data_IF_708632424056
#
_entry.id   IF_708632424056
#
_cell.length_a   1.000
_cell.length_b   1.000
_cell.length_c   1.000
_cell.angle_alpha   90.00
_cell.angle_beta   90.00
_cell.angle_gamma   90.00
#
_symmetry.space_group_name_H-M   'P 1'
#
loop_
_entity.id
_entity.type
_entity.pdbx_description
1 polymer ?
#
# COMPACT_ATOMS: atom_id res chain seq x y z
N UNK A 1 -79.34 4.41 -7.87
CA UNK A 1 -79.68 5.62 -6.84
C UNK A 1 -78.23 5.88 -6.26
N UNK A 2 -77.53 7.04 -7.04
CA UNK A 2 -77.63 8.38 -6.11
C UNK A 2 -77.13 8.56 -5.16
N UNK A 3 -75.92 9.10 -4.44
CA UNK A 3 -75.15 10.38 -5.05
C UNK A 3 -73.46 10.46 -4.26
N UNK A 4 -73.09 10.64 -5.10
CA UNK A 4 -71.95 11.75 -4.25
C UNK A 4 -72.62 12.84 -4.67
N UNK A 5 -72.12 14.71 -4.00
CA UNK A 5 -70.39 14.61 -3.55
C UNK A 5 -70.45 15.78 -2.20
N UNK A 6 -69.06 16.47 -1.96
CA UNK A 6 -68.87 17.30 -0.96
C UNK A 6 -67.49 17.44 -0.70
N UNK A 7 -66.93 18.53 -1.26
CA UNK A 7 -65.66 18.99 -1.39
C UNK A 7 -65.81 20.52 -0.37
N UNK A 8 -64.80 20.46 0.46
CA UNK A 8 -65.01 22.17 1.25
C UNK A 8 -63.67 22.16 1.23
N UNK A 9 -62.69 23.26 0.75
CA UNK A 9 -61.67 24.13 1.14
C UNK A 9 -62.09 25.33 1.70
N UNK A 10 -61.48 25.75 2.44
CA UNK A 10 -61.04 27.48 3.03
C UNK A 10 -59.75 27.47 3.95
N UNK A 11 -59.26 28.78 4.00
CA UNK A 11 -58.64 29.35 4.73
C UNK A 11 -57.63 29.44 6.09
N UNK A 12 -56.34 29.46 5.60
CA UNK A 12 -55.16 30.36 6.00
C UNK A 12 -55.94 31.16 7.31
N UNK A 13 -54.32 31.02 8.46
CA UNK A 13 -54.45 31.88 9.10
C UNK A 13 -52.70 31.75 9.45
N UNK A 14 -52.41 33.01 8.93
CA UNK A 14 -50.89 33.28 10.12
C UNK A 14 -50.75 33.77 11.68
N UNK A 15 -49.93 33.79 11.65
CA UNK A 15 -49.71 34.61 13.28
C UNK A 15 -47.78 34.06 14.16
N UNK A 16 -46.88 34.87 13.28
CA UNK A 16 -45.89 35.92 14.01
C UNK A 16 -45.01 34.34 14.86
N UNK A 17 -43.87 34.99 14.78
CA UNK A 17 -42.83 35.21 15.59
C UNK A 17 -42.65 34.94 17.29
N UNK A 18 -41.81 34.17 17.57
CA UNK A 18 -40.91 34.88 18.98
C UNK A 18 -39.64 34.47 18.47
N UNK A 19 -38.39 35.46 18.38
CA UNK A 19 -36.76 35.03 18.31
C UNK A 19 -37.11 34.62 20.01
N UNK A 20 -36.12 33.60 19.93
CA UNK A 20 -34.98 33.46 21.13
C UNK A 20 -33.29 33.02 20.94
N UNK A 21 -32.73 33.70 20.83
CA UNK A 21 -31.04 33.52 20.91
C UNK A 21 -30.68 32.83 22.52
N UNK A 22 -30.05 31.64 22.17
CA UNK A 22 -29.29 31.24 23.66
C UNK A 22 -27.80 30.68 22.60
N UNK A 23 -26.95 31.21 22.86
CA UNK A 23 -25.24 30.80 22.22
C UNK A 23 -25.24 29.89 23.52
N UNK A 24 -24.34 28.48 23.22
CA UNK A 24 -22.44 28.71 23.81
C UNK A 24 -21.56 28.26 22.78
N UNK A 25 -20.69 29.67 22.71
CA UNK A 25 -19.35 29.64 23.50
C UNK A 25 -18.52 28.73 22.39
N UNK A 26 -17.88 28.61 21.23
CA UNK A 26 -16.56 28.38 20.89
C UNK A 26 -15.36 28.87 21.63
N UNK A 27 -14.72 27.88 22.10
CA UNK A 27 -13.24 28.17 21.87
C UNK A 27 -12.47 27.27 20.93
N UNK A 28 -12.64 27.33 19.71
CA UNK A 28 -11.72 27.18 18.97
C UNK A 28 -10.17 27.71 18.68
N UNK A 29 -9.27 27.10 19.04
CA UNK A 29 -8.03 27.61 18.76
C UNK A 29 -7.75 27.80 17.47
N UNK A 30 -8.02 28.80 16.98
CA UNK A 30 -7.75 29.00 15.52
C UNK A 30 -6.09 29.17 15.40
N UNK A 31 -5.35 27.90 14.56
CA UNK A 31 -3.76 28.41 14.42
C UNK A 31 -3.88 29.46 13.19
N UNK A 32 -4.33 30.72 13.19
CA UNK A 32 -4.13 31.90 12.35
C UNK A 32 -2.36 31.60 11.66
N UNK A 33 -3.04 30.43 10.35
CA UNK A 33 -1.55 31.35 9.51
C UNK A 33 -1.71 32.60 9.20
N UNK A 34 -0.69 33.58 9.48
CA UNK A 34 -1.13 34.85 8.73
C UNK A 34 -0.30 35.05 7.74
N UNK A 35 -1.02 35.40 6.22
CA UNK A 35 0.00 35.63 5.06
C UNK A 35 -0.53 36.96 5.58
N UNK A 36 0.78 37.29 5.66
CA UNK A 36 1.53 38.71 5.90
C UNK A 36 2.08 38.92 3.96
N UNK A 37 1.19 39.92 3.43
CA UNK A 37 1.76 40.51 2.21
C UNK A 37 2.38 41.58 2.24
N UNK A 38 3.69 41.59 2.28
CA UNK A 38 4.60 42.48 2.32
C UNK A 38 5.36 42.75 0.86
N UNK A 39 4.85 43.68 -0.05
CA UNK A 39 5.46 44.10 -1.17
C UNK A 39 6.83 44.46 -0.90
N UNK A 40 8.17 44.24 -0.71
CA UNK A 40 8.83 44.85 -1.15
C UNK A 40 10.24 43.96 -1.43
N UNK A 41 10.59 43.97 -2.62
CA UNK A 41 11.42 43.55 -3.92
C UNK A 41 12.88 43.31 -3.18
N UNK A 42 12.95 42.27 -3.14
CA UNK A 42 14.42 41.65 -3.42
C UNK A 42 14.59 40.21 -4.39
N UNK A 43 14.95 40.10 -5.44
CA UNK A 43 15.31 39.33 -5.87
C UNK A 43 16.35 37.73 -5.68
N UNK A 44 15.61 36.57 -5.19
CA UNK A 44 16.77 36.29 -5.19
C UNK A 44 15.90 34.23 -5.66
N UNK A 45 16.33 34.59 -7.18
CA UNK A 45 16.01 33.53 -8.15
C UNK A 45 15.95 31.81 -7.55
N UNK A 46 14.97 31.97 -6.59
CA UNK A 46 15.00 30.31 -6.05
C UNK A 46 15.46 29.18 -7.06
N UNK A 47 16.61 28.71 -7.61
CA UNK A 47 16.91 28.04 -8.09
C UNK A 47 16.96 26.33 -7.57
N UNK A 48 15.40 25.95 -7.18
CA UNK A 48 15.65 24.51 -6.32
C UNK A 48 16.46 23.21 -7.09
N UNK A 49 16.77 22.79 -6.47
CA UNK A 49 18.04 21.96 -7.29
C UNK A 49 17.67 20.42 -7.44
N UNK A 50 17.61 19.69 -8.05
CA UNK A 50 17.67 18.17 -8.30
C UNK A 50 18.84 17.32 -8.08
N UNK A 51 18.97 16.32 -7.47
CA UNK A 51 19.90 15.70 -7.05
C UNK A 51 19.54 13.93 -6.82
N UNK A 52 21.06 13.44 -7.01
CA UNK A 52 20.43 11.96 -7.11
C UNK A 52 21.14 11.81 -5.71
N UNK A 53 20.13 10.18 -5.24
CA UNK A 53 20.38 9.96 -4.07
C UNK A 53 20.70 8.32 -4.28
N UNK A 54 21.57 7.80 -3.56
CA UNK A 54 21.85 6.34 -3.65
C UNK A 54 21.87 5.73 -2.47
N UNK A 55 20.94 6.45 -1.44
CA UNK A 55 20.60 6.06 -0.21
C UNK A 55 21.78 5.42 0.38
N UNK A 56 21.96 3.92 0.64
CA UNK A 56 22.78 3.56 1.63
C UNK A 56 24.24 2.76 0.67
N UNK A 57 23.30 3.11 -0.30
CA UNK A 57 24.37 1.99 -1.54
C UNK A 57 25.20 3.09 -2.49
N UNK A 58 26.16 3.20 -2.09
CA UNK A 58 27.12 4.27 -2.39
C UNK A 58 28.07 3.33 -3.92
N UNK A 59 27.98 2.42 -3.93
CA UNK A 59 28.56 1.51 -4.92
C UNK A 59 27.82 1.80 -6.45
N UNK A 60 26.26 1.88 -6.16
CA UNK A 60 25.07 2.00 -7.29
C UNK A 60 25.90 2.21 -8.46
N UNK A 61 26.42 3.32 -8.77
CA UNK A 61 26.76 4.15 -10.29
C UNK A 61 28.27 3.98 -10.21
N UNK A 62 29.17 2.97 -9.31
CA UNK A 62 30.70 2.85 -9.76
C UNK A 62 30.41 1.09 -10.03
N UNK A 63 29.60 0.23 -9.27
CA UNK A 63 29.77 -1.04 -9.56
C UNK A 63 29.68 -1.70 -10.87
N UNK A 64 30.67 -2.46 -11.34
CA UNK A 64 30.53 -3.22 -12.47
C UNK A 64 29.77 -4.06 -12.75
N UNK A 65 28.98 -4.29 -14.32
CA UNK A 65 29.03 -3.47 -14.99
C UNK A 65 28.44 -1.44 -14.32
N UNK A 66 29.73 -0.64 -14.75
CA UNK A 66 29.12 0.58 -13.79
C UNK A 66 28.19 1.08 -15.54
N UNK A 67 27.52 2.44 -15.02
CA UNK A 67 26.68 2.96 -15.73
C UNK A 67 27.48 3.99 -16.66
N UNK A 68 27.59 3.81 -17.46
CA UNK A 68 28.30 5.31 -18.53
C UNK A 68 27.37 6.44 -18.80
N UNK A 69 26.15 6.35 -18.72
CA UNK A 69 25.53 7.42 -19.66
C UNK A 69 24.26 7.84 -18.03
N UNK A 70 23.79 8.12 -17.58
CA UNK A 70 22.28 8.81 -16.96
C UNK A 70 21.60 9.68 -17.99
N UNK A 71 20.67 9.25 -18.17
CA UNK A 71 19.12 9.51 -19.03
C UNK A 71 18.61 9.55 -18.01
N UNK A 72 18.14 11.27 -17.70
CA UNK A 72 16.99 11.50 -17.43
C UNK A 72 15.35 11.44 -18.64
N UNK A 73 14.26 11.43 -17.95
CA UNK A 73 12.97 11.34 -18.30
C UNK A 73 11.85 11.94 -17.94
N UNK A 74 11.18 12.93 -18.47
CA UNK A 74 10.11 12.80 -17.97
C UNK A 74 9.02 12.11 -18.59
N UNK A 75 8.26 11.56 -17.58
CA UNK A 75 6.87 11.26 -17.88
C UNK A 75 5.83 11.72 -17.20
N UNK A 76 5.06 12.04 -18.48
CA UNK A 76 3.49 12.40 -18.44
C UNK A 76 2.74 11.57 -17.58
N UNK A 77 1.59 12.67 -17.65
CA UNK A 77 0.32 12.14 -16.49
C UNK A 77 -0.49 10.27 -17.46
N UNK A 78 -0.01 10.98 -18.85
CA UNK A 78 -0.65 9.69 -19.97
C UNK A 78 0.40 8.77 -19.99
N UNK A 79 1.56 8.75 -19.15
CA UNK A 79 2.65 7.68 -19.31
C UNK A 79 3.36 8.13 -20.66
N UNK A 80 3.04 8.93 -21.34
CA UNK A 80 4.73 9.38 -22.46
C UNK A 80 5.56 9.81 -21.67
N UNK A 81 6.82 9.36 -22.06
CA UNK A 81 8.25 9.45 -21.88
C UNK A 81 8.80 10.56 -23.06
N UNK A 82 9.43 11.44 -22.37
CA UNK A 82 10.72 12.53 -22.81
C UNK A 82 11.43 12.45 -22.47
N UNK A 83 12.71 12.46 -22.93
CA UNK A 83 14.05 12.64 -22.45
C UNK A 83 14.36 13.96 -22.32
N UNK A 84 14.76 14.78 -21.26
CA UNK A 84 15.54 15.87 -20.83
C UNK A 84 16.19 15.87 -20.94
N UNK A 85 17.56 15.15 -20.04
CA UNK A 85 18.53 15.11 -20.39
C UNK A 85 19.46 13.86 -20.42
N UNK A 86 20.75 14.24 -20.60
CA UNK A 86 21.63 12.92 -20.57
C UNK A 86 22.85 13.52 -20.45
N UNK A 87 23.58 12.57 -19.75
CA UNK A 87 24.81 12.99 -19.01
C UNK A 87 25.75 11.81 -18.92
N UNK A 88 27.16 12.30 -19.20
CA UNK A 88 27.94 10.65 -19.72
C UNK A 88 28.90 10.55 -18.39
N UNK A 89 29.02 9.46 -17.56
CA UNK A 89 29.69 9.10 -16.27
C UNK A 89 31.01 8.71 -16.78
N UNK A 90 32.21 9.22 -15.33
CA UNK A 90 32.12 9.91 -14.60
C UNK A 90 31.25 11.24 -14.67
N UNK A 91 30.55 11.99 -13.52
CA UNK A 91 30.21 13.38 -14.42
C UNK A 91 29.25 14.12 -13.14
N UNK A 92 28.91 15.20 -13.42
CA UNK A 92 28.10 15.76 -12.11
C UNK A 92 26.95 14.98 -11.71
N UNK A 93 26.49 14.84 -10.48
CA UNK A 93 25.50 14.09 -10.19
C UNK A 93 23.99 15.06 -10.15
N UNK A 94 24.43 16.48 -10.33
CA UNK A 94 23.34 17.21 -9.84
C UNK A 94 22.52 17.14 -11.87
N UNK A 95 21.30 16.83 -11.79
CA UNK A 95 20.63 16.76 -12.65
C UNK A 95 20.35 18.07 -13.65
N UNK A 96 20.33 17.93 -14.79
CA UNK A 96 19.67 18.92 -15.34
C UNK A 96 18.03 19.04 -16.11
N UNK A 97 17.00 19.56 -15.48
CA UNK A 97 15.75 19.67 -16.24
C UNK A 97 15.69 20.00 -17.44
N UNK A 98 16.59 20.20 -18.46
CA UNK A 98 16.25 20.96 -19.49
C UNK A 98 15.43 21.78 -19.73
N UNK A 99 15.11 21.48 -21.25
CA UNK A 99 13.55 22.61 -21.27
C UNK A 99 12.38 22.22 -20.38
N UNK A 100 12.32 21.57 -19.46
CA UNK A 100 11.10 21.07 -18.94
C UNK A 100 10.42 22.48 -18.56
N UNK A 101 8.76 22.57 -18.70
CA UNK A 101 7.92 23.76 -18.80
C UNK A 101 7.13 24.02 -17.19
N UNK A 102 7.38 24.65 -17.18
CA UNK A 102 7.23 25.37 -15.00
C UNK A 102 5.90 24.48 -14.95
N UNK A 103 5.28 24.54 -15.68
CA UNK A 103 3.37 24.34 -15.62
C UNK A 103 3.31 22.86 -16.06
N UNK A 104 4.38 22.45 -16.16
CA UNK A 104 4.67 20.91 -17.36
C UNK A 104 4.36 20.19 -15.28
N UNK A 105 3.33 18.95 -15.76
CA UNK A 105 3.09 18.17 -14.40
C UNK A 105 3.31 16.89 -15.17
N UNK A 106 4.80 15.82 -14.39
CA UNK A 106 4.98 14.57 -14.50
C UNK A 106 6.31 14.04 -13.20
N UNK A 107 6.63 12.73 -13.90
CA UNK A 107 7.43 12.34 -12.91
C UNK A 107 9.00 12.73 -13.79
N UNK A 108 9.90 12.27 -12.35
CA UNK A 108 11.28 12.44 -13.38
C UNK A 108 11.92 11.02 -13.24
N UNK A 109 12.20 10.38 -14.52
CA UNK A 109 12.84 9.09 -13.96
C UNK A 109 14.46 8.82 -14.43
N UNK A 110 15.26 8.74 -13.76
CA UNK A 110 16.88 8.32 -13.73
C UNK A 110 16.90 7.15 -14.18
N UNK A 111 18.23 6.59 -15.57
CA UNK A 111 18.45 5.67 -15.80
C UNK A 111 19.49 5.31 -15.94
N UNK A 112 20.70 4.55 -15.27
CA UNK A 112 21.68 4.76 -15.90
C UNK A 112 22.27 3.36 -16.44
N UNK A 113 22.45 3.85 -18.02
CA UNK A 113 22.96 2.86 -19.08
C UNK A 113 24.11 2.34 -18.98
N UNK A 114 24.68 1.00 -19.56
CA UNK A 114 25.66 0.99 -19.74
C UNK A 114 26.39 1.28 -20.91
N UNK A 115 28.09 0.99 -21.42
CA UNK A 115 27.74 1.16 -22.80
C UNK A 115 27.01 0.34 -23.77
N UNK A 116 26.31 -0.53 -23.63
CA UNK A 116 25.44 -1.33 -24.94
C UNK A 116 24.10 -0.76 -24.87
N UNK A 117 23.64 -0.06 -24.10
CA UNK A 117 22.56 0.49 -23.44
C UNK A 117 21.34 -0.31 -22.21
N UNK A 118 22.15 -0.96 -21.94
CA UNK A 118 21.63 -2.07 -20.91
C UNK A 118 21.07 -0.64 -19.46
N UNK A 119 20.24 -1.01 -19.01
CA UNK A 119 19.93 -0.46 -17.65
C UNK A 119 20.10 -1.33 -16.40
N UNK A 120 21.07 0.00 -15.99
CA UNK A 120 21.39 -1.12 -14.94
C UNK A 120 21.03 -0.17 -13.25
N UNK A 121 20.96 1.02 -13.58
CA UNK A 121 20.18 1.29 -12.44
C UNK A 121 19.20 2.73 -12.90
N UNK A 122 18.07 2.19 -12.03
CA UNK A 122 16.55 3.42 -12.33
C UNK A 122 16.41 3.38 -11.12
N UNK A 123 15.90 5.18 -11.42
CA UNK A 123 14.98 5.98 -10.10
C UNK A 123 13.94 6.74 -11.03
N UNK A 124 13.00 6.64 -10.29
CA UNK A 124 11.51 7.65 -10.64
C UNK A 124 11.12 8.18 -8.90
N UNK A 125 10.79 9.63 -9.54
CA UNK A 125 10.25 11.06 -8.60
C UNK A 125 8.98 10.49 -8.49
N UNK A 126 7.98 10.84 -7.35
CA UNK A 126 6.65 11.25 -7.10
C UNK A 126 6.39 11.76 -8.67
N UNK A 127 5.26 12.04 -8.85
CA UNK A 127 4.33 13.29 -9.92
C UNK A 127 4.32 14.29 -9.20
N UNK A 128 4.86 15.38 -10.14
CA UNK A 128 4.85 16.79 -9.66
C UNK A 128 5.02 17.89 -10.44
N UNK A 129 4.25 18.93 -10.18
CA UNK A 129 4.43 20.13 -10.94
C UNK A 129 5.89 20.81 -10.83
N UNK A 130 6.62 20.86 -11.74
CA UNK A 130 7.53 21.50 -11.84
C UNK A 130 7.80 22.46 -11.54
N UNK A 131 7.54 23.35 -11.99
CA UNK A 131 7.39 24.56 -11.19
C UNK A 131 7.25 25.05 -9.54
N UNK A 132 7.17 24.16 -8.62
CA UNK A 132 7.39 23.36 -7.31
C UNK A 132 8.58 23.24 -7.12
N UNK A 133 9.75 23.26 -8.15
CA UNK A 133 11.24 23.10 -7.64
C UNK A 133 11.37 23.72 -7.26
N UNK A 134 11.21 25.13 -7.83
CA UNK A 134 11.79 26.56 -7.82
C UNK A 134 11.97 26.65 -6.06
N UNK A 135 11.14 26.07 -5.22
CA UNK A 135 10.92 26.45 -3.90
C UNK A 135 11.44 25.42 -3.19
N UNK A 136 11.88 23.92 -3.97
CA UNK A 136 12.44 22.54 -3.06
C UNK A 136 13.17 22.07 -3.94
N UNK A 137 14.57 21.48 -3.12
CA UNK A 137 15.58 20.71 -3.46
C UNK A 137 14.63 19.18 -3.25
N UNK A 138 14.71 18.38 -4.59
CA UNK A 138 14.27 17.35 -4.55
C UNK A 138 15.41 16.68 -4.80
N UNK A 139 15.47 15.10 -3.96
CA UNK A 139 16.57 13.89 -4.72
C UNK A 139 15.38 13.06 -5.19
N UNK A 140 15.98 12.69 -6.52
CA UNK A 140 15.28 11.23 -7.15
C UNK A 140 16.05 9.89 -6.26
N UNK A 141 15.64 9.28 -5.71
CA UNK A 141 16.63 7.63 -5.28
C UNK A 141 16.52 6.66 -6.47
N UNK A 142 17.96 6.68 -6.87
CA UNK A 142 18.44 5.63 -7.82
C UNK A 142 18.93 4.28 -7.26
N UNK A 143 18.56 3.26 -7.22
CA UNK A 143 19.43 1.79 -6.94
C UNK A 143 18.88 1.17 -8.65
N UNK A 144 20.26 -0.01 -8.32
CA UNK A 144 20.71 -1.35 -9.25
C UNK A 144 19.01 -1.53 -9.32
N UNK A 145 18.96 -1.84 -10.58
CA UNK A 145 17.62 -2.85 -11.47
C UNK A 145 17.48 -4.55 -10.69
N UNK A 146 16.84 -4.98 -10.15
CA UNK A 146 16.92 -6.26 -9.65
C UNK A 146 17.18 -6.58 -8.21
N UNK A 147 17.64 -5.46 -7.80
CA UNK A 147 18.25 -5.32 -6.24
C UNK A 147 17.31 -4.85 -5.19
N UNK A 148 17.21 -5.04 -3.92
CA UNK A 148 17.45 -4.21 -2.80
C UNK A 148 18.19 -3.47 -2.53
N UNK A 149 17.53 -2.20 -1.97
CA UNK A 149 18.84 -1.05 -1.76
C UNK A 149 18.08 -0.25 -1.01
N UNK A 150 18.33 0.41 0.35
CA UNK A 150 17.91 0.99 1.14
C UNK A 150 18.09 2.52 0.85
N UNK A 151 16.63 2.60 1.40
CA UNK A 151 16.36 4.33 1.17
C UNK A 151 16.95 4.94 2.18
N UNK A 152 17.56 6.39 1.77
CA UNK A 152 18.20 7.27 2.91
C UNK A 152 17.29 7.51 3.86
N UNK A 153 17.94 8.24 5.04
CA UNK A 153 17.01 8.62 6.18
C UNK A 153 16.12 7.93 6.87
N UNK A 154 16.22 6.50 7.01
CA UNK A 154 15.33 5.67 7.49
C UNK A 154 14.66 5.69 8.35
N UNK A 155 13.33 5.34 8.77
CA UNK A 155 12.72 5.28 10.44
C UNK A 155 13.45 4.74 11.54
N UNK A 156 12.89 4.88 12.81
CA UNK A 156 13.16 4.07 13.88
C UNK A 156 12.78 2.62 13.57
N UNK A 157 13.52 1.77 14.10
CA UNK A 157 12.84 0.41 13.86
C UNK A 157 11.41 0.14 14.72
N UNK A 158 10.58 -0.57 14.00
CA UNK A 158 9.34 -1.62 14.63
C UNK A 158 9.44 -3.19 14.08
N UNK A 159 9.56 -3.87 15.26
CA UNK A 159 9.66 -5.05 15.61
C UNK A 159 9.10 -6.33 14.18
N UNK A 160 7.82 -5.39 14.22
CA UNK A 160 6.55 -6.21 13.15
C UNK A 160 5.36 -5.27 12.94
N UNK A 161 5.77 -4.11 12.06
CA UNK A 161 4.25 -2.98 11.82
C UNK A 161 3.21 -3.70 11.02
N UNK A 162 2.46 -2.90 11.11
CA UNK A 162 1.50 -2.75 9.75
C UNK A 162 1.71 -1.37 9.00
N UNK A 163 1.33 -2.17 7.88
CA UNK A 163 2.34 -1.04 6.48
C UNK A 163 1.26 -0.56 5.42
N UNK A 164 1.09 0.25 5.23
CA UNK A 164 0.60 0.90 3.81
C UNK A 164 0.87 1.74 3.33
N UNK A 165 0.76 2.22 1.80
CA UNK A 165 1.02 3.41 1.43
C UNK A 165 0.16 4.48 1.69
N UNK A 166 -0.23 5.93 1.77
CA UNK A 166 -0.99 6.87 2.21
C UNK A 166 -0.21 8.37 1.03
N UNK A 167 -1.54 8.91 0.32
CA UNK A 167 -1.48 9.48 -0.53
C UNK A 167 -0.64 10.00 -1.62
N UNK A 168 -0.35 8.39 -1.82
CA UNK A 168 0.48 8.35 -3.16
C UNK A 168 2.02 8.61 -2.98
N UNK A 169 1.99 9.32 -1.44
CA UNK A 169 3.72 9.47 -1.27
C UNK A 169 3.94 9.45 0.08
N UNK A 170 3.32 8.66 1.21
CA UNK A 170 3.99 8.52 2.42
C UNK A 170 3.85 6.95 2.39
N UNK A 171 4.95 6.16 3.02
CA UNK A 171 4.64 4.75 3.54
C UNK A 171 4.57 5.56 5.10
N UNK A 172 3.39 4.80 4.97
CA UNK A 172 2.76 4.69 6.61
C UNK A 172 2.76 3.61 7.16
N UNK A 173 3.66 3.83 8.86
CA UNK A 173 4.48 1.95 9.38
C UNK A 173 3.74 2.47 10.48
N UNK A 174 2.69 1.68 11.24
CA UNK A 174 2.53 1.66 12.65
C UNK A 174 2.89 0.18 13.19
N UNK A 175 2.60 0.62 14.45
CA UNK A 175 2.94 -0.54 15.69
C UNK A 175 2.44 0.02 16.62
N UNK A 176 1.19 -0.83 17.31
CA UNK A 176 0.11 0.16 18.55
C UNK A 176 -0.86 1.40 18.23
N UNK A 177 -0.34 1.90 18.94
CA UNK A 177 -1.16 3.28 18.49
C UNK A 177 -0.39 4.31 18.07
N UNK A 178 1.56 3.79 18.15
CA UNK A 178 2.61 4.71 17.11
C UNK A 178 2.78 4.98 15.56
N UNK A 179 2.75 5.67 14.96
CA UNK A 179 3.08 6.07 13.78
C UNK A 179 4.13 6.44 13.38
N UNK A 180 4.58 6.01 12.25
CA UNK A 180 5.70 6.43 11.39
C UNK A 180 5.33 7.00 10.14
N UNK A 181 5.55 8.21 9.63
CA UNK A 181 5.82 8.48 7.77
C UNK A 181 7.00 8.72 7.54
N UNK A 182 7.00 8.04 6.80
CA UNK A 182 8.28 7.91 5.32
C UNK A 182 7.66 8.58 4.42
N UNK A 183 7.93 10.23 3.86
CA UNK A 183 7.81 10.87 2.61
C UNK A 183 8.77 10.42 1.91
N UNK A 184 8.11 10.03 0.62
CA UNK A 184 8.83 9.68 -0.59
C UNK A 184 9.13 10.45 -1.41
N UNK A 185 8.82 12.28 -1.11
CA UNK A 185 9.14 13.30 -1.84
C UNK A 185 10.57 13.98 -1.56
N UNK A 186 10.49 13.83 -0.25
CA UNK A 186 12.32 13.93 0.41
C UNK A 186 12.96 13.47 1.10
N UNK A 187 12.25 12.06 0.84
CA UNK A 187 13.36 11.08 1.20
C UNK A 187 13.79 10.70 3.10
N UNK A 188 12.83 11.05 3.94
CA UNK A 188 13.02 11.41 5.06
C UNK A 188 11.95 11.12 5.85
N UNK A 189 12.29 10.47 7.47
CA UNK A 189 10.82 10.44 8.38
C UNK A 189 10.18 11.88 9.07
N UNK A 190 9.18 12.05 8.82
CA UNK A 190 9.09 12.85 9.05
C UNK A 190 8.95 13.08 10.54
N UNK A 191 9.50 14.28 11.05
CA UNK A 191 9.68 14.76 12.63
C UNK A 191 9.32 14.60 13.59
N UNK A 192 6.96 14.57 13.15
CA UNK A 192 5.76 14.02 14.17
C UNK A 192 5.58 13.31 12.71
N UNK A 193 4.93 12.43 13.33
CA UNK A 193 3.66 11.68 12.69
C UNK A 193 2.36 11.29 13.70
N UNK A 194 1.51 11.48 13.29
CA UNK A 194 -0.18 11.53 13.87
C UNK A 194 -0.23 10.07 14.97
N UNK A 195 -1.02 9.64 15.91
CA UNK A 195 -1.10 8.92 16.92
C UNK A 195 -2.14 8.54 16.24
N UNK A 196 -2.40 6.81 16.39
CA UNK A 196 -3.83 6.43 16.42
C UNK A 196 -4.56 6.69 17.98
N UNK A 197 -5.67 6.46 18.04
CA UNK A 197 -6.75 6.87 18.93
C UNK A 197 -6.52 5.22 19.53
N UNK A 198 -6.30 4.08 18.58
CA UNK A 198 -6.20 2.60 19.29
C UNK A 198 -5.33 2.06 18.39
N UNK A 199 -4.93 0.63 18.99
CA UNK A 199 -3.73 -0.02 18.40
C UNK A 199 -3.92 -0.36 16.78
N UNK A 200 -2.97 -0.29 15.43
CA UNK A 200 -3.54 -0.90 14.26
C UNK A 200 -3.23 -2.14 14.06
N UNK A 201 -4.37 -3.14 14.51
CA UNK A 201 -3.80 -4.60 14.03
C UNK A 201 -4.77 -4.64 12.41
N UNK A 202 -5.50 -4.10 12.52
CA UNK A 202 -5.39 -3.96 10.65
C UNK A 202 -5.09 -2.49 10.32
N UNK A 203 -4.75 -2.14 9.33
CA UNK A 203 -4.57 -0.85 8.66
C UNK A 203 -5.48 -0.92 7.60
N UNK A 204 -6.16 0.98 7.14
CA UNK A 204 -6.56 0.83 5.45
C UNK A 204 -5.95 2.73 5.51
N UNK A 205 -5.62 2.30 3.61
CA UNK A 205 -5.94 3.99 3.40
C UNK A 205 -6.71 4.13 2.47
N UNK A 206 -8.02 5.32 2.61
CA UNK A 206 -8.20 5.28 2.14
C UNK A 206 -8.64 7.18 1.38
N UNK A 207 -7.84 7.60 0.50
CA UNK A 207 -8.08 9.02 0.27
C UNK A 207 -6.82 9.64 1.02
N UNK A 208 -7.18 10.96 1.99
CA UNK A 208 -6.69 11.38 3.21
C UNK A 208 -7.06 10.83 4.65
N UNK A 209 -7.59 9.30 4.40
CA UNK A 209 -8.24 8.74 5.95
C UNK A 209 -7.60 7.60 6.06
N UNK A 210 -7.61 7.61 7.19
CA UNK A 210 -6.09 5.73 7.71
C UNK A 210 -7.25 5.49 8.62
N UNK A 211 -7.84 3.97 8.37
CA UNK A 211 -8.46 3.37 9.83
C UNK A 211 -7.90 2.04 10.17
N UNK A 212 -7.36 2.71 11.83
CA UNK A 212 -7.22 1.56 12.60
C UNK A 212 -8.32 0.67 13.20
N UNK A 213 -8.04 -0.65 12.87
CA UNK A 213 -8.98 -1.63 13.68
C UNK A 213 -8.30 -2.55 14.69
N UNK A 214 -8.71 -2.64 15.71
CA UNK A 214 -8.46 -3.46 16.72
C UNK A 214 -9.79 -4.31 17.06
N UNK A 215 -9.27 -5.38 17.99
CA UNK A 215 -10.61 -6.13 18.97
C UNK A 215 -11.31 -5.32 19.68
N UNK A 216 -11.55 -3.89 19.32
CA UNK A 216 -12.67 -3.26 20.28
C UNK A 216 -13.24 -2.05 19.67
N UNK A 217 -12.82 -2.29 17.90
CA UNK A 217 -14.07 -1.29 16.98
C UNK A 217 -12.88 -0.73 16.13
N UNK A 218 -12.81 0.14 15.32
CA UNK A 218 -12.23 0.94 14.44
C UNK A 218 -12.30 2.85 14.93
N UNK A 219 -11.60 3.58 14.28
CA UNK A 219 -11.05 4.77 14.31
C UNK A 219 -10.91 5.27 12.94
N UNK A 220 -11.17 6.17 12.50
CA UNK A 220 -10.26 7.40 11.26
C UNK A 220 -9.24 8.64 12.02
N UNK A 221 -8.13 8.15 11.29
CA UNK A 221 -7.31 9.30 11.44
C UNK A 221 -6.99 10.22 9.99
N UNK A 222 -7.60 11.43 9.98
CA UNK A 222 -7.14 12.57 9.39
C UNK A 222 -5.54 12.59 9.53
N UNK A 223 -5.38 12.13 7.70
CA UNK A 223 -3.64 12.86 7.44
C UNK A 223 -3.54 14.27 6.97
N UNK A 224 -4.33 15.01 6.72
CA UNK A 224 -4.24 16.50 6.57
C UNK A 224 -4.23 17.05 8.12
N UNK A 225 -5.46 16.82 8.85
CA UNK A 225 -5.71 17.50 9.95
C UNK A 225 -5.48 17.13 11.35
N UNK A 226 -4.72 15.59 11.20
CA UNK A 226 -4.56 15.06 12.23
C UNK A 226 -6.31 14.97 13.16
N UNK A 227 -7.35 14.87 12.43
CA UNK A 227 -8.42 14.79 13.07
C UNK A 227 -8.93 13.13 13.29
N UNK A 228 -9.13 12.97 14.51
CA UNK A 228 -9.55 11.08 14.57
C UNK A 228 -11.08 11.40 15.20
N UNK A 229 -11.53 10.28 14.65
CA UNK A 229 -12.95 10.02 15.18
C UNK A 229 -13.60 8.62 15.12
N UNK A 230 -14.12 7.88 15.91
CA UNK A 230 -14.83 6.76 15.74
C UNK A 230 -15.89 6.28 14.95
N UNK A 231 -15.13 5.36 14.13
CA UNK A 231 -15.98 5.10 13.11
C UNK A 231 -17.19 3.91 13.83
N UNK A 232 -18.40 3.75 13.45
CA UNK A 232 -18.79 2.79 13.79
C UNK A 232 -18.93 1.72 12.46
N UNK A 233 -19.31 0.41 13.06
CA UNK A 233 -19.63 -0.69 12.28
C UNK A 233 -20.82 -0.96 11.53
N UNK A 234 -20.42 -1.18 10.11
CA UNK A 234 -21.79 -1.36 9.38
C UNK A 234 -22.54 -2.25 9.60
N UNK A 235 -23.48 -2.08 8.93
CA UNK A 235 -24.71 -3.26 9.72
C UNK A 235 -24.38 -4.86 9.32
N UNK A 236 -24.36 -5.73 10.13
CA UNK A 236 -24.68 -7.00 9.84
C UNK A 236 -23.21 -7.47 10.24
N UNK A 237 -22.14 -6.94 10.96
CA UNK A 237 -21.07 -7.44 11.51
C UNK A 237 -20.09 -6.75 12.32
N UNK A 238 -19.13 -6.83 12.81
CA UNK A 238 -18.37 -6.06 13.94
C UNK A 238 -16.65 -5.61 13.51
N UNK A 239 -16.13 -4.68 13.75
CA UNK A 239 -14.65 -4.61 13.71
C UNK A 239 -13.76 -5.58 14.24
N UNK A 240 -14.05 -5.74 15.18
CA UNK A 240 -13.51 -6.72 16.01
C UNK A 240 -13.49 -8.13 15.12
N UNK A 241 -14.18 -8.51 14.16
CA UNK A 241 -14.27 -10.08 13.02
C UNK A 241 -12.99 -9.82 12.26
N UNK A 242 -12.20 -8.63 12.19
CA UNK A 242 -11.34 -8.08 11.11
C UNK A 242 -9.79 -7.52 11.88
N UNK A 243 -9.69 -7.48 13.41
CA UNK A 243 -8.72 -7.47 13.90
C UNK A 243 -7.44 -8.31 13.50
N UNK A 244 -6.35 -8.18 12.56
CA UNK A 244 -4.99 -8.22 12.27
C UNK A 244 -5.44 -8.99 10.80
N UNK A 245 -6.26 -8.48 10.00
CA UNK A 245 -6.62 -8.74 8.69
C UNK A 245 -5.34 -8.49 7.49
N UNK A 246 -5.40 -9.20 6.89
CA UNK A 246 -4.99 -8.26 5.45
C UNK A 246 -5.51 -7.55 4.60
N UNK A 247 -4.92 -6.43 4.55
CA UNK A 247 -5.59 -5.13 3.76
C UNK A 247 -5.39 -5.26 2.40
N UNK A 248 -6.42 -5.06 1.56
CA UNK A 248 -6.07 -5.25 -0.08
C UNK A 248 -6.79 -4.28 -0.61
N UNK A 249 -6.06 -3.76 -1.80
CA UNK A 249 -6.48 -2.24 -2.36
C UNK A 249 -6.59 -2.79 -3.77
N UNK A 250 -7.72 -2.60 -4.51
CA UNK A 250 -8.35 -2.18 -5.72
C UNK A 250 -8.43 -1.31 -6.45
N UNK A 251 -8.08 -1.65 -7.75
CA UNK A 251 -7.50 -0.14 -8.81
C UNK A 251 -9.04 0.76 -8.74
N UNK A 252 -10.00 0.27 -8.25
CA UNK A 252 -10.67 1.52 -8.07
C UNK A 252 -10.70 2.37 -7.45
N UNK A 253 -10.13 1.82 -6.13
CA UNK A 253 -9.66 2.76 -4.83
C UNK A 253 -10.42 1.99 -4.08
N UNK A 254 -11.35 0.99 -3.79
CA UNK A 254 -11.91 0.53 -2.91
C UNK A 254 -10.64 -0.43 -2.01
N UNK A 255 -10.94 -0.45 -0.96
CA UNK A 255 -9.62 -1.11 0.11
C UNK A 255 -10.70 -2.31 0.57
N UNK A 256 -10.08 -4.03 0.93
CA UNK A 256 -10.89 -4.80 1.98
C UNK A 256 -10.35 -5.37 2.86
N UNK A 257 -10.34 -5.55 3.58
CA UNK A 257 -9.85 -6.26 4.93
C UNK A 257 -10.44 -7.62 5.03
N UNK A 258 -9.71 -9.46 5.16
CA UNK A 258 -10.41 -10.11 5.16
C UNK A 258 -9.15 -10.45 6.12
N UNK A 259 -9.69 -12.01 7.09
CA UNK A 259 -9.52 -13.27 7.58
C UNK A 259 -8.41 -12.46 9.17
N UNK A 260 -9.05 -11.92 10.16
CA UNK A 260 -8.41 -11.47 11.20
C UNK A 260 -7.32 -12.38 12.09
N UNK A 261 -6.49 -11.80 12.36
CA UNK A 261 -5.69 -12.81 13.24
C UNK A 261 -5.41 -12.21 14.93
N UNK A 262 -6.38 -11.93 15.14
CA UNK A 262 -6.90 -11.97 16.97
C UNK A 262 -6.77 -12.74 17.73
N UNK A 263 -5.88 -13.07 18.84
CA UNK A 263 -5.85 -13.75 19.93
C UNK A 263 -7.40 -14.65 20.43
N UNK A 264 -8.58 -13.61 19.90
CA UNK A 264 -10.06 -14.43 20.25
C UNK A 264 -10.84 -14.56 19.45
N UNK A 265 -11.71 -15.60 19.73
CA UNK A 265 -12.76 -15.16 19.00
C UNK A 265 -12.78 -15.98 17.45
N UNK A 266 -11.68 -16.50 16.84
CA UNK A 266 -11.34 -17.71 15.74
C UNK A 266 -11.60 -17.06 14.36
N UNK A 267 -12.08 -17.81 13.73
CA UNK A 267 -11.66 -17.52 11.97
C UNK A 267 -13.63 -17.00 12.25
N UNK A 268 -13.30 -16.32 10.72
CA UNK A 268 -14.35 -14.97 10.81
C UNK A 268 -14.67 -15.41 9.01
N UNK A 269 -16.13 -15.35 8.57
CA UNK A 269 -16.76 -15.36 7.25
C UNK A 269 -16.58 -13.40 6.52
N UNK A 270 -16.22 -13.00 7.92
CA UNK A 270 -16.58 -11.10 7.10
C UNK A 270 -15.07 -10.87 6.25
N UNK A 271 -15.88 -9.87 5.57
CA UNK A 271 -14.85 -9.25 4.75
C UNK A 271 -15.22 -7.54 4.74
N UNK A 272 -14.00 -7.03 5.33
CA UNK A 272 -14.51 -5.17 5.40
C UNK A 272 -14.24 -4.73 3.92
N UNK A 273 -15.19 -4.21 3.00
CA UNK A 273 -15.08 -3.27 2.49
C UNK A 273 -15.53 -1.77 2.29
N UNK A 274 -13.96 -1.48 1.81
CA UNK A 274 -14.15 0.48 2.20
C UNK A 274 -14.09 1.38 0.47
N UNK A 275 -15.00 1.45 -0.02
CA UNK A 275 -14.92 2.49 -1.30
C UNK A 275 -14.48 3.51 -0.80
N UNK A 276 -13.68 4.11 -2.01
CA UNK A 276 -12.55 5.36 -2.36
C UNK A 276 -12.95 6.68 -1.87
N UNK A 277 -14.50 6.64 -1.36
CA UNK A 277 -15.41 7.45 -0.89
C UNK A 277 -15.53 7.45 0.67
N UNK A 278 -14.47 6.29 1.25
CA UNK A 278 -14.85 5.91 2.43
C UNK A 278 -16.36 5.34 2.96
N UNK A 279 -16.82 5.27 1.82
CA UNK A 279 -18.05 4.36 2.84
C UNK A 279 -17.64 2.61 2.60
N UNK A 280 -17.91 2.72 4.16
CA UNK A 280 -17.81 1.26 4.67
C UNK A 280 -18.96 0.17 4.21
N UNK A 281 -19.03 -0.70 4.13
CA UNK A 281 -20.24 -2.05 4.06
C UNK A 281 -19.10 -3.29 4.54
N UNK A 282 -20.08 -4.18 4.73
CA UNK A 282 -19.62 -6.04 5.00
C UNK A 282 -19.93 -6.89 3.84
N UNK A 283 -18.80 -7.51 3.31
CA UNK A 283 -19.42 -8.61 2.47
C UNK A 283 -19.22 -9.93 3.46
N UNK A 284 -19.19 -11.05 2.86
CA UNK A 284 -19.12 -12.24 3.24
C UNK A 284 -18.32 -13.25 2.68
N UNK A 285 -17.26 -14.21 3.56
CA UNK A 285 -17.04 -15.73 2.38
C UNK A 285 -17.36 -16.21 3.05
N UNK A 286 -17.97 -17.39 2.13
CA UNK A 286 -18.75 -18.99 1.78
C UNK A 286 -17.96 -19.70 3.53
N UNK A 287 -16.94 -19.83 3.73
CA UNK A 287 -16.30 -20.26 4.98
C UNK A 287 -15.65 -19.27 5.63
N UNK A 288 -15.98 -19.52 7.27
CA UNK A 288 -14.91 -18.88 8.00
C UNK A 288 -13.59 -19.09 7.86
N UNK A 289 -12.61 -17.43 8.14
CA UNK A 289 -10.85 -18.02 7.95
C UNK A 289 -10.72 -17.17 8.80
N UNK A 290 -9.15 -17.68 8.90
CA UNK A 290 -8.42 -17.18 10.13
C UNK A 290 -6.95 -16.95 9.49
N UNK A 291 -6.35 -15.70 9.42
CA UNK A 291 -4.90 -15.81 8.88
C UNK A 291 -4.87 -16.23 7.03
N UNK A 292 -6.38 -15.83 6.35
CA UNK A 292 -6.15 -16.11 5.17
C UNK A 292 -5.43 -15.13 4.42
N UNK A 293 -4.58 -15.63 3.53
CA UNK A 293 -3.60 -14.55 2.28
C UNK A 293 -5.12 -13.95 1.10
N UNK A 294 -4.79 -12.76 0.90
CA UNK A 294 -5.70 -12.56 -0.15
C UNK A 294 -4.84 -11.57 -1.02
N UNK A 295 -5.56 -11.33 -2.09
CA UNK A 295 -5.05 -10.60 -3.50
C UNK A 295 -5.96 -10.32 -4.43
N UNK A 296 -5.88 -8.97 -5.01
CA UNK A 296 -7.13 -8.72 -6.41
C UNK A 296 -6.15 -8.89 -7.34
N UNK A 297 -7.43 -9.46 -8.11
CA UNK A 297 -7.30 -10.26 -9.63
C UNK A 297 -8.10 -8.71 -10.26
N UNK A 298 -7.33 -7.99 -11.23
CA UNK A 298 -8.22 -7.78 -12.48
C UNK A 298 -8.99 -8.26 -12.96
N UNK A 299 -10.17 -7.94 -13.15
CA UNK A 299 -11.44 -8.61 -13.77
C UNK A 299 -11.88 -9.83 -13.09
N UNK A 300 -11.29 -10.57 -12.48
CA UNK A 300 -11.85 -11.52 -11.24
C UNK A 300 -12.58 -10.39 -9.71
N UNK A 301 -11.55 -10.20 -8.72
CA UNK A 301 -12.14 -9.79 -8.09
C UNK A 301 -11.28 -9.76 -6.80
N UNK A 302 -11.31 -10.29 -5.59
CA UNK A 302 -10.34 -10.20 -4.14
C UNK A 302 -10.61 -11.92 -4.24
N UNK A 303 -9.42 -12.21 -4.09
CA UNK A 303 -8.96 -13.93 -4.02
C UNK A 303 -9.00 -13.81 -2.58
N UNK A 304 -8.92 -14.86 -2.00
CA UNK A 304 -9.05 -15.09 -0.61
C UNK A 304 -8.83 -16.48 -0.69
N UNK A 305 -7.38 -17.11 -0.24
CA UNK A 305 -6.62 -18.70 -0.10
C UNK A 305 -6.26 -18.61 1.36
N UNK A 306 -6.51 -20.20 1.90
CA UNK A 306 -6.05 -20.76 3.27
C UNK A 306 -7.21 -20.36 4.43
N UNK A 307 -6.54 -20.56 5.29
CA UNK A 307 -7.13 -20.01 6.92
C UNK A 307 -8.23 -21.04 6.97
N UNK A 308 -8.47 -22.05 6.41
CA UNK A 308 -9.22 -22.92 6.81
C UNK A 308 -9.71 -24.04 6.41
N UNK A 309 -9.57 -25.33 7.76
CA UNK A 309 -9.28 -26.82 7.66
C UNK A 309 -10.81 -27.18 6.99
N UNK A 310 -12.13 -26.42 6.83
CA UNK A 310 -13.09 -26.59 6.26
C UNK A 310 -13.80 -26.27 4.68
N UNK A 311 -14.72 -26.61 4.12
CA UNK A 311 -15.16 -25.90 2.89
C UNK A 311 -13.95 -25.58 1.73
N UNK A 312 -14.12 -24.69 0.61
CA UNK A 312 -13.14 -24.55 -0.27
C UNK A 312 -11.95 -23.84 0.07
N UNK A 313 -10.80 -24.74 -0.65
CA UNK A 313 -9.54 -23.63 -0.31
C UNK A 313 -9.53 -22.43 -0.30
N UNK A 314 -10.02 -22.04 -2.01
CA UNK A 314 -9.88 -20.58 -2.48
C UNK A 314 -11.70 -20.01 -2.85
N UNK A 315 -11.36 -18.90 -2.33
CA UNK A 315 -12.71 -17.94 -3.04
C UNK A 315 -13.30 -16.58 -3.23
N UNK A 316 -13.76 -16.48 -4.21
CA UNK A 316 -13.50 -14.83 -5.22
C UNK A 316 -14.79 -14.62 -4.55
N UNK A 317 -14.31 -13.34 -4.09
CA UNK A 317 -15.27 -12.03 -3.82
C UNK A 317 -14.89 -11.10 -5.45
N UNK A 318 -15.94 -11.04 -6.24
CA UNK A 318 -16.57 -10.46 -7.34
C UNK A 318 -16.43 -8.90 -6.81
N UNK A 319 -16.06 -8.14 -7.97
CA UNK A 319 -16.24 -6.74 -7.23
C UNK A 319 -17.77 -6.00 -7.26
N UNK A 320 -17.97 -5.65 -5.80
CA UNK A 320 -19.19 -5.24 -5.52
C UNK A 320 -20.36 -6.12 -4.78
N UNK A 321 -19.77 -7.65 -5.04
CA UNK A 321 -20.39 -8.62 -4.05
C UNK A 321 -20.93 -8.42 -3.00
N UNK A 322 -21.25 -8.85 -2.36
CA UNK A 322 -21.78 -9.34 -0.96
C UNK A 322 -21.17 -10.06 -0.05
N UNK A 323 -20.94 -11.15 -1.27
CA UNK A 323 -20.87 -13.09 -0.99
C UNK A 323 -19.82 -13.28 -1.74
N UNK A 324 -18.97 -14.16 -1.38
CA UNK A 324 -18.30 -14.36 -2.47
C UNK A 324 -18.27 -16.15 -2.44
N UNK A 325 -17.65 -16.42 -3.92
CA UNK A 325 -17.64 -17.42 -4.42
C UNK A 325 -16.52 -18.90 -4.05
N UNK A 326 -17.42 -19.73 -3.88
CA UNK A 326 -16.26 -20.76 -3.41
C UNK A 326 -16.08 -21.16 -5.07
N UNK A 327 -14.22 -21.65 -5.15
CA UNK A 327 -13.76 -22.44 -6.09
C UNK A 327 -13.52 -23.94 -5.76
N UNK A 328 -13.31 -24.68 -6.53
CA UNK A 328 -13.37 -26.44 -6.63
C UNK A 328 -11.98 -26.79 -6.05
N UNK A 329 -11.37 -26.27 -5.48
CA UNK A 329 -10.00 -26.40 -4.42
C UNK A 329 -10.47 -27.00 -2.94
N UNK A 330 -9.85 -27.81 -2.68
CA UNK A 330 -9.94 -28.61 -1.28
C UNK A 330 -9.65 -27.54 -0.35
N UNK A 331 -10.12 -27.96 0.89
CA UNK A 331 -9.93 -27.01 2.26
C UNK A 331 -8.25 -26.83 2.19
N UNK A 332 -7.90 -25.46 2.78
CA UNK A 332 -6.41 -25.08 2.67
C UNK A 332 -6.51 -24.43 4.15
N UNK A 333 -5.65 -25.14 5.68
CA UNK A 333 -5.85 -24.55 6.71
C UNK A 333 -4.88 -23.35 6.75
N UNK A 334 -3.85 -23.05 5.90
CA UNK A 334 -2.93 -22.26 5.76
C UNK A 334 -3.01 -21.05 6.20
N UNK A 335 -2.42 -20.45 7.73
CA UNK A 335 -2.86 -19.24 7.85
C UNK A 335 -1.17 -18.41 7.88
N UNK A 336 -1.45 -17.15 7.69
CA UNK A 336 -0.11 -16.00 7.31
C UNK A 336 0.40 -15.97 6.23
N UNK A 337 0.04 -16.65 4.97
CA UNK A 337 0.83 -16.93 3.69
C UNK A 337 0.35 -15.13 3.22
N UNK A 338 1.52 -15.30 1.89
CA UNK A 338 1.31 -14.09 1.39
C UNK A 338 0.68 -14.42 -0.27
N UNK A 339 -0.08 -13.93 -0.69
CA UNK A 339 -0.80 -13.93 -2.22
C UNK A 339 -0.48 -12.52 -2.91
N UNK A 340 -0.02 -13.13 -4.13
CA UNK A 340 0.05 -11.86 -5.42
C UNK A 340 -0.63 -12.62 -7.17
N UNK A 341 -1.40 -11.88 -7.50
CA UNK A 341 -1.31 -12.47 -9.28
C UNK A 341 0.12 -12.39 -10.11
N UNK A 342 0.86 -13.91 -10.43
CA UNK A 342 1.39 -13.64 -10.87
C UNK A 342 1.11 -13.20 -12.48
N UNK A 343 0.23 -13.60 -12.52
CA UNK A 343 -0.84 -12.98 -13.87
C UNK A 343 -2.49 -12.72 -14.09
N UNK A 344 -2.81 -12.75 -14.50
CA UNK A 344 -4.97 -12.04 -14.78
C UNK A 344 -5.38 -13.78 -14.14
N UNK A 345 -4.58 -14.46 -14.52
CA UNK A 345 -5.51 -15.95 -14.00
C UNK A 345 -4.47 -16.77 -13.45
N UNK A 346 -4.04 -16.52 -12.37
CA UNK A 346 -3.03 -17.13 -11.74
C UNK A 346 -2.44 -16.55 -10.29
N UNK A 347 -2.85 -16.95 -8.97
CA UNK A 347 -2.08 -16.52 -7.54
C UNK A 347 -1.34 -17.43 -6.83
N UNK A 348 0.12 -16.59 -7.33
CA UNK A 348 1.54 -17.23 -6.14
C UNK A 348 0.82 -16.96 -4.75
N UNK A 349 0.95 -18.22 -3.82
CA UNK A 349 0.29 -17.98 -2.60
C UNK A 349 2.28 -18.75 -1.93
N UNK A 350 2.18 -18.13 -1.23
CA UNK A 350 3.67 -18.33 -0.35
C UNK A 350 3.48 -18.42 1.03
N UNK A 351 4.20 -19.34 1.77
CA UNK A 351 4.67 -19.39 3.42
C UNK A 351 3.18 -19.33 3.85
N UNK A 352 3.68 -19.10 5.34
CA UNK A 352 2.19 -19.38 6.52
C UNK A 352 2.31 -20.75 6.91
N UNK A 353 1.41 -21.09 8.32
CA UNK A 353 2.08 -22.30 9.37
C UNK A 353 0.56 -23.11 9.03
N UNK A 354 0.39 -24.00 9.83
CA UNK A 354 -0.85 -25.22 9.84
C UNK A 354 -1.45 -26.06 8.10
N UNK A 355 -0.19 -26.26 7.32
CA UNK A 355 -0.71 -27.22 6.30
C UNK A 355 -0.33 -28.52 6.94
N UNK A 356 0.05 -28.59 7.94
CA UNK A 356 1.02 -30.30 8.19
C UNK A 356 0.78 -30.00 9.74
N UNK A 357 0.32 -29.82 10.69
CA UNK A 357 -0.49 -30.31 12.02
C UNK A 357 1.13 -29.47 13.23
N UNK A 358 2.35 -29.57 12.15
CA UNK A 358 3.25 -29.07 13.12
C UNK A 358 3.19 -28.07 13.00
N UNK A 359 2.72 -27.41 14.34
CA UNK A 359 2.91 -26.06 14.70
C UNK A 359 4.42 -25.24 14.79
N UNK A 360 4.64 -24.54 13.26
CA UNK A 360 5.94 -23.54 13.57
C UNK A 360 6.73 -24.34 12.21
N UNK A 361 6.27 -24.79 11.03
CA UNK A 361 6.83 -25.44 9.91
C UNK A 361 5.63 -24.42 9.01
N UNK A 362 6.88 -23.65 7.99
CA UNK A 362 6.16 -22.71 6.67
C UNK A 362 5.78 -23.38 5.90
N UNK A 363 4.43 -23.35 4.75
CA UNK A 363 3.96 -23.56 4.00
C UNK A 363 4.96 -24.15 2.86
N UNK A 364 4.76 -24.82 2.06
CA UNK A 364 5.56 -24.98 0.83
C UNK A 364 4.55 -23.36 -0.14
N UNK A 365 5.27 -23.03 -1.16
CA UNK A 365 4.44 -22.39 -2.26
C UNK A 365 3.60 -22.96 -3.10
N UNK A 366 2.57 -22.29 -3.40
CA UNK A 366 2.16 -23.04 -4.48
C UNK A 366 1.19 -22.19 -5.03
N UNK A 367 1.03 -22.83 -6.56
CA UNK A 367 0.19 -21.77 -7.18
C UNK A 367 -1.59 -22.30 -7.88
N UNK A 368 -2.14 -21.65 -7.73
CA UNK A 368 -3.55 -21.08 -7.88
C UNK A 368 -4.14 -20.62 -9.33
N UNK A 369 -4.67 -21.89 -10.09
CA UNK A 369 -5.45 -21.66 -11.47
C UNK A 369 -6.60 -21.02 -11.44
N UNK A 370 -6.93 -19.80 -11.40
CA UNK A 370 -8.41 -19.01 -11.53
C UNK A 370 -9.34 -20.29 -12.41
N UNK A 371 -8.84 -20.05 -13.47
CA UNK A 371 -9.63 -20.96 -14.29
C UNK A 371 -10.24 -22.32 -14.17
N UNK A 372 -9.51 -23.29 -13.17
CA UNK A 372 -10.26 -24.29 -12.66
C UNK A 372 -10.78 -24.26 -12.06
N UNK A 373 -12.20 -25.06 -12.60
CA UNK A 373 -13.77 -25.44 -12.16
C UNK A 373 -14.43 -26.59 -11.25
N UNK A 374 -13.09 -27.80 -11.43
CA UNK A 374 -13.48 -28.69 -11.09
C UNK A 374 -12.32 -29.64 -10.60
N UNK A 375 -12.81 -30.25 -9.37
CA UNK A 375 -11.51 -30.96 -8.83
C UNK A 375 -10.04 -30.48 -8.96
N UNK A 376 -10.04 -29.21 -8.34
CA UNK A 376 -8.87 -28.33 -8.67
C UNK A 376 -7.61 -28.85 -7.73
N UNK A 377 -6.42 -28.86 -7.95
CA UNK A 377 -5.44 -29.21 -6.89
C UNK A 377 -4.60 -28.15 -7.15
N UNK A 378 -3.71 -27.15 -5.94
CA UNK A 378 -2.65 -26.25 -6.29
C UNK A 378 -1.53 -27.04 -7.17
N UNK A 379 -0.88 -25.83 -7.79
CA UNK A 379 0.29 -26.64 -8.23
C UNK A 379 1.38 -25.85 -7.50
N UNK A 380 2.61 -26.70 -7.07
CA UNK A 380 3.22 -26.65 -6.86
C UNK A 380 4.39 -25.51 -6.88
N UNK A 381 4.67 -24.65 -6.13
CA UNK A 381 5.20 -22.91 -6.11
C UNK A 381 6.93 -23.00 -6.31
N UNK A 382 7.56 -22.43 -6.63
CA UNK A 382 8.64 -21.83 -7.24
C UNK A 382 10.26 -21.17 -5.64
N UNK A 383 9.17 -21.01 -5.12
CA UNK A 383 9.71 -20.29 -3.58
C UNK A 383 10.57 -21.56 -2.98
N UNK A 384 12.02 -21.68 -2.61
CA UNK A 384 12.88 -22.90 -2.15
C UNK A 384 12.35 -22.74 -0.69
N UNK A 385 12.27 -21.86 -0.32
CA UNK A 385 12.32 -21.66 1.54
C UNK A 385 10.98 -21.67 2.09
N UNK A 386 10.24 -22.52 2.97
CA UNK A 386 9.05 -22.51 3.34
C UNK A 386 9.47 -21.32 4.36
N UNK A 387 8.12 -20.32 4.20
CA UNK A 387 8.19 -19.35 5.17
C UNK A 387 7.00 -19.43 6.18
N UNK A 388 7.28 -19.18 7.32
CA UNK A 388 6.73 -19.08 8.31
C UNK A 388 5.13 -17.89 8.35
N UNK A 389 5.35 -16.77 7.83
CA UNK A 389 4.99 -15.61 7.41
C UNK A 389 5.43 -15.15 5.98
N UNK A 390 4.26 -15.02 5.36
CA UNK A 390 4.69 -14.01 4.10
C UNK A 390 3.72 -12.67 3.94
N UNK A 391 4.79 -11.24 3.03
CA UNK A 391 3.77 -10.85 1.88
C UNK A 391 4.27 -10.87 0.99
N UNK A 392 3.24 -10.37 -0.15
CA UNK A 392 3.50 -10.76 -1.38
C UNK A 392 2.84 -9.63 -2.54
N UNK A 393 4.12 -9.20 -3.28
CA UNK A 393 3.30 -7.84 -3.79
C UNK A 393 3.54 -8.25 -5.35
N UNK A 394 3.08 -7.40 -6.53
CA UNK A 394 3.12 -7.53 -8.04
C UNK A 394 3.88 -6.50 -8.27
N UNK A 395 5.45 -6.70 -8.95
CA UNK A 395 6.09 -5.86 -9.38
C UNK A 395 6.63 -5.43 -10.48
N UNK A 396 5.97 -6.33 -11.46
CA UNK A 396 6.17 -6.20 -13.20
C UNK A 396 5.22 -7.46 -13.60
N UNK A 397 5.01 -7.56 -15.11
CA UNK A 397 3.61 -8.47 -15.93
C UNK A 397 3.76 -9.74 -15.45
N UNK A 398 5.01 -10.23 -14.95
CA UNK A 398 4.87 -11.59 -15.11
C UNK A 398 6.29 -11.74 -13.61
N UNK A 399 6.53 -10.97 -12.80
CA UNK A 399 6.76 -10.85 -11.48
C UNK A 399 6.19 -10.28 -10.03
N UNK A 400 6.42 -11.26 -9.11
CA UNK A 400 6.46 -10.76 -7.87
C UNK A 400 7.08 -11.05 -7.09
N UNK A 401 7.28 -9.77 -6.07
CA UNK A 401 8.50 -10.49 -4.67
C UNK A 401 7.58 -10.53 -3.96
N UNK A 402 8.17 -11.61 -3.49
CA UNK A 402 7.54 -12.54 -2.06
C UNK A 402 8.84 -11.65 -0.85
N UNK A 403 8.09 -11.61 0.26
CA UNK A 403 9.09 -11.57 1.46
C UNK A 403 8.75 -12.33 2.77
N UNK A 404 8.95 -12.77 3.56
CA UNK A 404 8.65 -12.85 4.64
C UNK A 404 9.76 -13.77 5.54
N UNK A 405 9.83 -14.56 7.03
CA UNK A 405 10.69 -14.97 7.91
C UNK A 405 10.12 -16.53 7.77
N UNK A 406 11.27 -17.32 7.86
CA UNK A 406 11.34 -18.52 7.78
C UNK A 406 11.85 -19.04 9.24
N UNK A 407 11.73 -20.46 9.33
CA UNK A 407 11.00 -20.66 10.89
C UNK A 407 12.19 -20.63 11.63
N UNK A 408 13.49 -19.72 11.17
CA UNK A 408 15.12 -19.53 12.30
C UNK A 408 14.48 -17.58 12.08
N UNK A 409 13.09 -17.48 12.18
CA UNK A 409 12.79 -15.57 12.83
C UNK A 409 14.00 -14.67 11.61
N UNK A 410 14.65 -15.54 10.07
CA UNK A 410 15.26 -14.54 9.36
C UNK A 410 14.01 -14.24 8.30
N UNK A 411 14.17 -13.13 8.22
CA UNK A 411 13.57 -12.62 6.56
C UNK A 411 14.21 -12.73 4.99
N UNK A 412 13.45 -13.43 4.39
CA UNK A 412 13.91 -13.64 3.31
C UNK A 412 13.15 -12.80 1.97
N UNK A 413 13.77 -12.36 0.99
CA UNK A 413 12.97 -12.12 0.14
C UNK A 413 12.86 -12.82 -1.54
N UNK A 414 12.25 -13.30 -2.07
CA UNK A 414 12.44 -13.69 -3.56
C UNK A 414 11.68 -13.13 -4.61
N UNK A 415 12.04 -12.53 -6.27
CA UNK A 415 11.80 -12.53 -7.36
C UNK A 415 11.05 -13.98 -8.01
N UNK A 416 9.99 -13.89 -7.83
CA UNK A 416 8.73 -14.90 -8.13
C UNK A 416 8.48 -14.59 -9.77
N UNK A 417 8.31 -15.48 -10.69
CA UNK A 417 7.91 -15.48 -12.10
C UNK A 417 7.25 -16.84 -12.33
N UNK A 418 6.37 -17.15 -13.25
CA UNK A 418 5.50 -18.54 -13.50
C UNK A 418 6.60 -19.21 -13.83
N UNK A 419 7.65 -19.26 -13.80
CA UNK A 419 8.45 -20.37 -14.39
C UNK A 419 10.35 -20.49 -13.62
N UNK A 420 10.19 -19.24 -12.72
CA UNK A 420 11.19 -19.15 -11.98
C UNK A 420 11.32 -18.52 -10.71
N UNK A 421 12.25 -18.45 -9.77
CA UNK A 421 12.46 -17.89 -8.45
C UNK A 421 14.06 -17.66 -8.46
N UNK A 422 14.44 -16.50 -7.97
CA UNK A 422 15.98 -16.10 -7.71
C UNK A 422 15.61 -15.47 -6.52
N UNK A 423 16.37 -15.41 -4.92
CA UNK A 423 16.63 -15.06 -3.91
C UNK A 423 16.74 -13.85 -4.10
N UNK A 424 16.55 -12.60 -4.03
CA UNK A 424 16.85 -11.07 -3.33
C UNK A 424 17.45 -11.12 -2.47
N UNK A 425 18.90 -10.84 -2.33
CA UNK A 425 19.47 -10.71 -0.93
C UNK A 425 19.18 -9.17 -0.47
N UNK A 426 18.61 -9.70 1.17
CA UNK A 426 18.26 -8.29 1.44
C UNK A 426 19.72 -7.55 2.25
N UNK A 427 19.67 -6.08 2.30
CA UNK A 427 20.80 -5.18 2.56
C UNK A 427 21.56 -5.36 3.56
N UNK A 428 20.13 -5.30 4.97
CA UNK A 428 20.38 -5.56 6.40
C UNK A 428 19.44 -7.09 6.45
N UNK A 429 20.49 -7.90 7.16
CA UNK A 429 19.58 -8.82 8.25
C UNK A 429 18.70 -8.57 9.03
N UNK A 430 17.27 -8.88 8.94
CA UNK A 430 15.81 -8.62 9.53
C UNK A 430 14.98 -9.80 9.80
N UNK A 431 14.10 -9.35 10.87
CA UNK A 431 13.09 -10.33 10.99
C UNK A 431 11.45 -9.64 11.52
N UNK A 432 10.69 -9.79 10.63
CA UNK A 432 9.44 -9.14 10.27
C UNK A 432 9.24 -8.05 9.56
N UNK A 433 9.90 -7.97 8.12
CA UNK A 433 9.72 -7.12 7.55
C UNK A 433 8.64 -7.69 6.86
N UNK A 434 7.85 -6.20 6.41
CA UNK A 434 6.74 -6.65 5.88
C UNK A 434 6.88 -5.89 4.00
N UNK A 435 6.11 -6.15 3.26
CA UNK A 435 6.61 -5.34 1.90
C UNK A 435 4.84 -4.72 1.67
N UNK A 436 5.37 -3.66 1.32
CA UNK A 436 4.40 -3.02 0.79
C UNK A 436 4.63 -2.23 -0.97
N UNK A 437 3.01 -2.03 -1.72
CA UNK A 437 3.73 -1.82 -2.99
C UNK A 437 4.05 -0.46 -2.89
N UNK A 438 4.76 0.38 -3.43
CA UNK A 438 5.73 1.76 -3.86
C UNK A 438 4.80 2.56 -4.94
N UNK A 439 4.48 3.71 -4.20
CA UNK A 439 3.93 4.34 -5.43
C UNK A 439 4.55 4.92 -6.47
N UNK A 440 6.03 4.77 -6.46
CA UNK A 440 7.26 5.14 -7.73
C UNK A 440 7.20 3.74 -8.17
N UNK A 441 6.24 2.83 -7.77
CA UNK A 441 6.85 1.46 -8.13
C UNK A 441 7.86 0.51 -7.79
N UNK A 442 7.67 -1.00 -8.27
CA UNK A 442 7.81 -1.51 -7.43
C UNK A 442 8.09 -2.04 -5.80
N UNK A 443 8.56 -2.42 -4.95
CA UNK A 443 7.95 -2.81 -3.70
C UNK A 443 8.77 -2.26 -2.41
N UNK A 444 8.34 -2.14 -1.45
CA UNK A 444 9.12 -1.46 -0.32
C UNK A 444 9.40 -2.67 0.99
N UNK A 445 10.53 -3.21 1.29
CA UNK A 445 10.63 -4.01 2.70
C UNK A 445 10.81 -3.55 3.67
N UNK A 446 9.82 -3.06 4.98
CA UNK A 446 9.99 -2.34 5.94
C UNK A 446 9.21 -3.52 7.58
N UNK A 447 10.24 -2.62 8.18
CA UNK A 447 10.32 -3.01 9.58
C UNK A 447 11.15 -3.93 10.15
N UNK A 448 11.11 -4.36 11.35
CA UNK A 448 12.50 -5.75 11.62
C UNK A 448 13.27 -4.40 12.32
N UNK A 449 13.88 -3.62 11.36
CA UNK A 449 15.06 -3.04 11.68
C UNK A 449 14.96 -1.54 11.03
N UNK A 450 16.28 -0.62 11.24
CA UNK A 450 16.04 0.34 11.18
C UNK A 450 16.05 1.37 9.71
N UNK A 451 15.63 0.68 8.42
CA UNK A 451 15.95 0.49 7.35
C UNK A 451 14.68 0.40 6.56
N UNK A 452 14.44 0.77 5.63
CA UNK A 452 13.28 0.73 4.07
C UNK A 452 14.39 0.13 3.07
N UNK A 453 14.22 -1.03 2.54
CA UNK A 453 14.85 -1.26 1.39
C UNK A 453 14.27 -1.22 0.84
N UNK A 454 14.27 -1.00 -0.72
CA UNK A 454 13.55 -0.97 -2.00
C UNK A 454 13.70 -1.82 -3.03
N UNK A 455 12.60 -2.68 -3.37
CA UNK A 455 12.95 -3.22 -4.98
C UNK A 455 12.34 -2.65 -5.95
N UNK A 456 13.35 -2.71 -7.03
CA UNK A 456 13.27 -2.04 -8.41
C UNK A 456 13.40 -3.28 -9.46
N UNK A 457 12.39 -3.10 -10.69
CA UNK A 457 12.93 -3.74 -11.41
C UNK A 457 13.59 -3.15 -13.08
#
# INVERSE_FOLDING_TARGET
>A
MRRDPGTRTVHRHESTRVEARIRPSWSVLTATIALAAGALSCSSDKTGTVTLSVGGEADALTRSPAPTVLVVEQIATDGSKKEVSRTNLPGSTELSLGDVGRSDTGALRVSGLDATGKVLVLGESLFLEFGALERVDMSVFVQRTGELARLPNAPVPLASPVVDTALGRYVLIASGTSTQLYDLLTLTTLGQAPTFARPARSLLVVGTTTIAIDENGASTLGLTDGTETTLNPPTGGSFAELAGGATIKAPDGSTYVVGGTRLSGGATARVLRVTSDGTASFASLATPREGACATWIEGRGLVVVGGSADGAGVEVLAATATQATPLAYPADPVRGCGASGIDTSRVIVAGGTGASGDSGQGAPSRVIDLACTANCTPAAGTVPIPLVRSDAVYIAGDAVLVAGDDASNTTHAFRVTPTDTREVPLRVARSGGRLVAMPTGGAGLVGGVAEIEQYRE
#
